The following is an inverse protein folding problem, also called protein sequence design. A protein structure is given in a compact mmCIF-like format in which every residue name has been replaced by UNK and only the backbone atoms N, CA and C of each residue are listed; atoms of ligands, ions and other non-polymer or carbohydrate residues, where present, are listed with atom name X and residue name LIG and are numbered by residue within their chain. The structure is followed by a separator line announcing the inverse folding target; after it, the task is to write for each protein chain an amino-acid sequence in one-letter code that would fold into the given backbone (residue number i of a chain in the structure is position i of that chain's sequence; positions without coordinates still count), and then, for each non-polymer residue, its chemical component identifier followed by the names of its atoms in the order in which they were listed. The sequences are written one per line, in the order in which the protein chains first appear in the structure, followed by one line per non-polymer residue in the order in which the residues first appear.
data_IF_548112623149
#
_entry.id   IF_548112623149
#
_cell.length_a   1.000
_cell.length_b   1.000
_cell.length_c   1.000
_cell.angle_alpha   90.00
_cell.angle_beta   90.00
_cell.angle_gamma   90.00
#
_symmetry.space_group_name_H-M   'P 1'
#
loop_
_entity.id
_entity.type
_entity.pdbx_description
1 polymer ?
#
# COMPACT_ATOMS: atom_id res chain seq x y z
N UNK A 1 6.45 7.61 20.31
CA UNK A 1 5.28 8.87 19.89
C UNK A 1 3.87 8.13 19.95
N UNK A 2 2.87 8.11 21.05
CA UNK A 2 1.33 7.81 20.85
C UNK A 2 0.83 8.77 19.63
N UNK A 3 0.19 8.09 18.88
CA UNK A 3 -0.97 8.70 18.32
C UNK A 3 -2.31 9.57 19.27
N UNK A 4 -2.76 10.60 18.26
CA UNK A 4 -3.88 11.45 19.81
C UNK A 4 -4.78 10.72 19.25
N UNK A 5 -5.70 10.92 20.36
CA UNK A 5 -7.26 9.81 20.09
C UNK A 5 -7.89 10.16 18.66
N UNK A 6 -7.93 11.74 18.41
CA UNK A 6 -8.47 11.65 16.91
C UNK A 6 -7.71 11.03 15.96
N UNK A 7 -6.53 10.11 15.82
CA UNK A 7 -6.13 9.10 14.95
C UNK A 7 -6.71 7.94 15.79
N UNK A 8 -6.93 7.27 16.00
CA UNK A 8 -7.90 5.96 16.56
C UNK A 8 -8.37 5.22 15.90
N UNK A 9 -9.25 6.05 14.66
CA UNK A 9 -9.89 5.23 13.39
C UNK A 9 -8.72 5.02 12.35
N UNK A 10 -7.85 5.76 11.80
CA UNK A 10 -6.39 5.54 11.49
C UNK A 10 -6.15 4.66 12.09
N UNK A 11 -5.77 4.28 12.70
CA UNK A 11 -4.84 2.93 13.81
C UNK A 11 -5.74 2.13 13.35
N UNK A 12 -6.82 2.04 13.96
CA UNK A 12 -7.85 0.95 13.40
C UNK A 12 -7.64 0.42 12.03
N UNK A 13 -7.66 1.00 10.91
CA UNK A 13 -7.77 0.57 10.04
C UNK A 13 -6.16 0.27 9.63
N UNK A 14 -5.20 0.75 9.97
CA UNK A 14 -3.56 0.63 9.31
C UNK A 14 -3.46 -0.92 10.29
N UNK A 15 -3.30 -0.62 11.25
CA UNK A 15 -2.48 -1.11 12.91
C UNK A 15 -3.67 -2.37 12.63
N UNK A 16 -4.60 -2.80 12.97
CA UNK A 16 -6.18 -3.42 13.19
C UNK A 16 -6.21 -4.31 12.19
N UNK A 17 -5.68 -3.77 10.85
CA UNK A 17 -6.09 -4.76 9.85
C UNK A 17 -4.47 -5.28 9.23
N UNK A 18 -3.74 -5.48 10.12
CA UNK A 18 -2.18 -5.70 9.86
C UNK A 18 -2.18 -7.11 10.30
N UNK A 19 -1.44 -8.12 9.67
CA UNK A 19 -1.81 -9.83 10.06
C UNK A 19 -0.12 -10.56 9.10
N UNK A 20 0.14 -11.05 10.90
CA UNK A 20 1.46 -11.84 10.44
C UNK A 20 1.44 -13.31 8.41
N UNK A 21 1.63 -12.98 7.99
CA UNK A 21 2.12 -14.08 6.88
C UNK A 21 3.05 -15.02 6.28
N UNK A 22 3.31 -16.11 6.71
CA UNK A 22 4.34 -16.55 6.83
C UNK A 22 4.48 -17.36 4.91
N UNK A 23 5.34 -17.20 4.39
CA UNK A 23 6.02 -17.53 3.14
C UNK A 23 6.38 -19.35 2.84
N UNK A 24 5.76 -20.04 1.98
CA UNK A 24 5.82 -21.21 1.65
C UNK A 24 7.32 -21.33 1.20
N UNK A 25 7.94 -22.61 1.27
CA UNK A 25 9.04 -22.96 0.77
C UNK A 25 8.95 -22.37 -1.09
N UNK A 26 7.92 -22.21 -2.09
CA UNK A 26 8.59 -21.71 -3.20
C UNK A 26 8.37 -20.10 -3.20
N UNK A 27 8.42 -19.48 -2.18
CA UNK A 27 8.09 -17.96 -2.17
C UNK A 27 7.14 -17.14 -2.46
N UNK A 28 5.87 -18.43 -2.09
CA UNK A 28 4.74 -17.26 -2.42
C UNK A 28 3.27 -17.32 -0.69
N UNK A 29 3.18 -16.21 -0.95
CA UNK A 29 2.48 -15.83 0.85
C UNK A 29 1.15 -15.67 -0.15
N UNK A 30 0.02 -16.16 1.08
CA UNK A 30 -1.34 -16.18 0.84
C UNK A 30 -1.47 -14.32 1.36
N UNK A 31 -2.49 -13.73 0.45
CA UNK A 31 -2.70 -12.80 1.00
C UNK A 31 -4.51 -12.66 1.40
N UNK A 32 -4.78 -12.29 2.70
CA UNK A 32 -6.21 -12.71 3.63
C UNK A 32 -7.01 -11.65 2.57
N UNK A 33 -8.14 -12.68 2.63
CA UNK A 33 -9.51 -12.37 1.64
C UNK A 33 -9.89 -11.07 1.71
N UNK A 34 -9.94 -10.26 2.89
CA UNK A 34 -10.54 -9.04 4.26
C UNK A 34 -9.56 -8.03 3.19
N UNK A 35 -8.13 -8.40 3.14
CA UNK A 35 -7.56 -7.22 2.67
C UNK A 35 -7.26 -7.18 1.40
N UNK A 36 -7.29 -7.95 0.71
CA UNK A 36 -7.79 -8.41 -1.17
C UNK A 36 -8.81 -7.44 -1.32
N UNK A 37 -10.58 -7.59 -0.33
CA UNK A 37 -11.33 -7.61 -0.79
C UNK A 37 -11.71 -5.53 0.01
N UNK A 38 -10.30 -4.97 0.75
CA UNK A 38 -10.50 -3.77 0.75
C UNK A 38 -9.88 -3.27 0.53
N UNK A 39 -8.29 -3.60 -0.65
CA UNK A 39 -7.33 -2.75 -1.22
C UNK A 39 -8.47 -3.21 -3.12
N UNK A 40 -9.34 -3.92 -3.03
CA UNK A 40 -9.77 -4.06 -4.22
C UNK A 40 -8.89 -5.26 -5.49
N UNK A 41 -8.21 -5.63 -4.69
CA UNK A 41 -7.28 -6.62 -5.76
C UNK A 41 -7.74 -7.28 -7.01
N UNK A 42 -8.08 -7.79 -7.94
CA UNK A 42 -8.61 -8.30 -9.10
C UNK A 42 -7.32 -9.47 -9.08
N UNK A 43 -7.06 -9.74 -10.34
CA UNK A 43 -6.07 -10.99 -10.82
C UNK A 43 -4.73 -9.92 -11.18
N UNK A 44 -4.86 -8.77 -12.01
CA UNK A 44 -3.39 -8.39 -12.44
C UNK A 44 -2.98 -7.64 -10.76
N UNK A 45 -1.92 -7.84 -10.53
CA UNK A 45 -1.38 -7.56 -9.65
C UNK A 45 0.11 -6.83 -9.77
N UNK A 46 0.24 -5.79 -9.34
CA UNK A 46 1.99 -4.85 -9.33
C UNK A 46 2.73 -5.06 -7.90
N UNK A 47 3.51 -5.56 -7.97
CA UNK A 47 4.48 -5.04 -6.58
C UNK A 47 5.38 -3.90 -6.63
N UNK A 48 6.08 -2.82 -6.08
CA UNK A 48 6.44 -2.12 -6.37
C UNK A 48 7.35 -1.64 -4.31
N UNK A 49 9.00 -2.13 -5.18
CA UNK A 49 9.52 -1.36 -3.78
C UNK A 49 10.13 -0.35 -3.65
N UNK A 50 9.91 -0.02 -1.96
CA UNK A 50 9.72 0.88 -1.67
C UNK A 50 10.98 1.19 -0.31
N UNK A 51 11.98 0.54 -0.89
CA UNK A 51 12.99 0.36 0.02
C UNK A 51 12.92 -1.07 1.54
N UNK A 52 12.34 0.25 2.60
CA UNK A 52 11.94 -0.99 3.64
C UNK A 52 10.77 -2.00 3.68
N UNK A 53 10.17 -2.07 2.71
CA UNK A 53 8.66 -2.60 2.26
C UNK A 53 8.20 -2.38 0.75
N UNK A 54 7.37 -3.17 0.47
CA UNK A 54 6.83 -3.10 -0.74
C UNK A 54 5.49 -2.90 -0.93
N UNK A 55 4.82 -2.01 -1.84
CA UNK A 55 3.33 -2.34 -2.34
C UNK A 55 2.95 -3.36 -2.86
N UNK A 56 1.68 -3.55 -2.66
CA UNK A 56 1.15 -4.68 -3.62
C UNK A 56 -0.32 -3.97 -3.97
N UNK A 57 -0.70 -3.29 -5.37
CA UNK A 57 -1.37 -2.83 -5.72
C UNK A 57 -2.08 -3.70 -7.05
N UNK A 58 -3.31 -3.16 -7.23
CA UNK A 58 -4.16 -3.69 -8.87
C UNK A 58 -3.39 -3.27 -9.21
N UNK A 59 -3.47 -3.55 -10.86
CA UNK A 59 -2.93 -3.03 -11.72
C UNK A 59 -3.38 -1.46 -12.77
N UNK A 60 -4.42 -1.81 -12.36
CA UNK A 60 -5.55 -0.86 -13.32
C UNK A 60 -5.44 0.23 -12.43
N UNK A 61 -5.91 0.19 -10.75
CA UNK A 61 -5.54 1.40 -9.72
C UNK A 61 -4.00 2.33 -9.89
N UNK A 62 -3.13 1.11 -9.66
CA UNK A 62 -1.73 1.98 -9.91
C UNK A 62 -1.84 3.10 -11.07
N UNK A 63 -2.02 2.34 -12.27
CA UNK A 63 -1.99 3.27 -13.54
C UNK A 63 -2.45 4.67 -13.16
N UNK A 64 -3.85 4.53 -12.58
CA UNK A 64 -4.79 5.56 -12.51
C UNK A 64 -4.41 6.32 -11.54
N UNK A 65 -3.81 5.79 -10.21
CA UNK A 65 -3.48 7.05 -9.20
C UNK A 65 -1.78 7.69 -9.79
N UNK A 66 -1.14 6.55 -10.94
CA UNK A 66 0.06 7.65 -11.04
C UNK A 66 -0.45 8.38 -12.34
N UNK A 67 -1.12 7.92 -13.06
CA UNK A 67 -2.01 9.46 -13.91
C UNK A 67 -2.32 10.10 -13.29
N UNK A 68 -3.22 10.59 -12.32
CA UNK A 68 -3.24 11.44 -11.59
C UNK A 68 -2.21 12.72 -10.74
N UNK A 69 -1.31 11.48 -10.40
CA UNK A 69 -0.24 11.90 -9.28
C UNK A 69 1.05 12.80 -10.97
N UNK A 70 0.75 12.85 -12.05
CA UNK A 70 1.57 13.24 -13.14
C UNK A 70 0.54 15.01 -13.17
N UNK A 71 -0.56 14.80 -13.30
CA UNK A 71 -1.36 15.74 -13.15
C UNK A 71 -1.36 17.08 -12.78
N UNK A 72 -1.39 16.11 -11.11
CA UNK A 72 -1.35 17.08 -10.08
C UNK A 72 0.29 17.55 -9.67
N UNK A 73 1.32 18.37 -9.00
CA UNK A 73 2.08 19.17 -9.04
C UNK A 73 3.09 18.08 -8.50
N UNK A 74 3.85 17.54 -9.28
CA UNK A 74 4.45 16.25 -9.35
C UNK A 74 6.19 17.07 -9.09
N UNK A 75 6.26 18.35 -9.83
CA UNK A 75 7.59 18.90 -9.85
C UNK A 75 8.10 19.52 -8.17
N UNK A 76 7.13 20.08 -7.36
CA UNK A 76 7.02 20.18 -6.18
C UNK A 76 7.17 19.37 -5.22
N UNK A 77 6.66 18.34 -5.35
CA UNK A 77 6.91 17.28 -4.72
C UNK A 77 7.97 16.35 -4.73
N UNK A 78 8.33 16.08 -6.00
CA UNK A 78 10.16 15.71 -6.17
C UNK A 78 11.44 16.53 -5.54
N UNK A 79 10.74 18.08 -5.58
CA UNK A 79 11.79 19.33 -4.73
C UNK A 79 12.09 18.83 -3.47
N UNK A 80 11.14 18.02 -2.95
CA UNK A 80 11.40 17.75 -1.22
C UNK A 80 11.31 16.79 -0.71
N UNK A 81 11.62 15.63 -2.21
CA UNK A 81 11.97 14.26 -1.62
C UNK A 81 13.36 13.65 -1.29
N UNK A 82 13.36 13.09 -0.09
CA UNK A 82 15.09 12.86 0.32
C UNK A 82 14.83 11.27 0.68
N UNK A 83 15.58 10.56 0.68
CA UNK A 83 15.72 9.57 1.10
C UNK A 83 16.76 9.23 2.64
#
# INVERSE_FOLDING_TARGET
MALPYSARVFQRIVMGSAVDVDMDASGRLLVPAELRKACGLSKEIVLVGLGSHFELWDAEKLAESEAKAMTENLSDIAAQFNF
#
